data_IF_034821456214
#
_entry.id   IF_034821456214
#
_cell.length_a   1.000
_cell.length_b   1.000
_cell.length_c   1.000
_cell.angle_alpha   90.00
_cell.angle_beta   90.00
_cell.angle_gamma   90.00
#
_symmetry.space_group_name_H-M   'P 1'
#
loop_
_entity.id
_entity.type
_entity.pdbx_description
1 polymer ?
#
# COMPACT_ATOMS: atom_id res chain seq x y z
N UNK A 1 -34.83 11.92 -4.25
CA UNK A 1 -34.21 10.91 -3.27
C UNK A 1 -32.65 11.06 -3.77
N UNK A 2 -31.87 11.14 -3.27
CA UNK A 2 -30.22 11.82 -3.38
C UNK A 2 -29.26 10.46 -4.20
N UNK A 3 -29.19 10.44 -5.52
CA UNK A 3 -28.62 9.49 -5.98
C UNK A 3 -27.37 9.67 -4.95
N UNK A 4 -26.64 8.98 -4.30
CA UNK A 4 -25.44 8.34 -3.54
C UNK A 4 -24.83 7.93 -4.75
N UNK A 5 -23.74 8.55 -5.08
CA UNK A 5 -22.71 8.15 -5.82
C UNK A 5 -21.59 7.45 -5.02
N UNK A 6 -21.94 6.21 -5.80
CA UNK A 6 -20.90 5.01 -5.44
C UNK A 6 -19.60 5.24 -5.81
N UNK A 7 -19.10 5.64 -4.61
CA UNK A 7 -17.44 5.61 -4.94
C UNK A 7 -17.04 4.27 -4.76
N UNK A 8 -17.10 3.22 -5.41
CA UNK A 8 -16.01 2.15 -5.01
C UNK A 8 -14.76 2.55 -4.72
N UNK A 9 -14.45 3.09 -3.11
CA UNK A 9 -12.95 2.80 -2.91
C UNK A 9 -12.31 1.60 -3.10
N UNK A 10 -11.73 1.08 -4.17
CA UNK A 10 -11.43 -0.16 -4.16
C UNK A 10 -10.32 -0.84 -2.52
N UNK A 11 -11.38 -0.89 -1.23
CA UNK A 11 -10.48 -1.42 -0.84
C UNK A 11 -9.81 -2.63 -0.79
N UNK A 12 -8.44 -2.40 -0.49
CA UNK A 12 -7.73 -3.57 -1.28
C UNK A 12 -7.87 -4.67 0.09
N UNK A 13 -8.58 -5.68 0.04
CA UNK A 13 -8.49 -6.48 1.14
C UNK A 13 -7.72 -7.50 1.06
N UNK A 14 -6.09 -6.54 2.50
CA UNK A 14 -4.84 -7.44 2.33
C UNK A 14 -4.63 -7.42 3.50
N UNK A 15 -4.25 -8.71 4.08
CA UNK A 15 -3.50 -8.99 5.15
C UNK A 15 -1.77 -8.34 5.50
N UNK A 16 -1.35 -7.39 6.62
CA UNK A 16 -0.30 -6.99 6.11
C UNK A 16 0.71 -8.26 6.98
N UNK A 17 -0.31 -8.97 7.88
CA UNK A 17 0.85 -10.39 8.63
C UNK A 17 0.54 -11.00 7.55
N UNK A 18 0.10 -11.57 6.34
CA UNK A 18 0.11 -12.24 5.14
C UNK A 18 1.64 -11.07 4.01
N UNK A 19 1.40 -10.35 3.76
CA UNK A 19 2.42 -9.99 2.90
C UNK A 19 4.18 -9.67 3.83
N UNK A 20 3.92 -9.42 4.82
CA UNK A 20 5.09 -9.46 6.15
C UNK A 20 5.50 -10.86 5.70
N UNK A 21 5.17 -11.85 6.20
CA UNK A 21 5.28 -13.50 5.96
C UNK A 21 5.52 -13.94 4.42
N UNK A 22 5.55 -13.29 3.63
CA UNK A 22 5.50 -13.71 2.05
C UNK A 22 6.47 -12.72 1.29
N UNK A 23 6.78 -11.73 1.41
CA UNK A 23 7.89 -10.70 1.04
C UNK A 23 8.69 -10.51 2.09
N UNK A 24 8.86 -10.77 2.73
CA UNK A 24 9.20 -10.11 4.14
C UNK A 24 9.46 -8.63 4.31
N UNK A 25 8.20 -8.16 3.73
CA UNK A 25 7.78 -6.03 3.86
C UNK A 25 6.90 -5.94 4.62
N UNK A 26 7.26 -4.96 5.34
CA UNK A 26 6.53 -4.26 6.06
C UNK A 26 5.25 -3.55 5.38
N UNK A 27 4.23 -3.98 5.29
CA UNK A 27 2.75 -3.40 4.55
C UNK A 27 3.01 -1.74 4.83
N UNK A 28 2.46 -1.40 6.29
CA UNK A 28 2.10 -0.33 6.67
C UNK A 28 3.42 1.09 5.86
N UNK A 29 4.68 0.49 6.64
CA UNK A 29 5.85 1.66 5.67
C UNK A 29 5.95 1.55 4.09
N UNK A 30 5.80 0.25 3.81
CA UNK A 30 5.45 0.09 2.35
C UNK A 30 4.33 1.33 1.73
N UNK A 31 3.35 1.59 2.23
CA UNK A 31 1.82 2.00 2.33
C UNK A 31 2.52 3.76 2.37
N UNK A 32 2.83 3.81 3.69
CA UNK A 32 3.38 5.49 3.93
C UNK A 32 4.44 5.60 2.45
N UNK A 33 5.75 4.89 2.48
CA UNK A 33 6.59 5.22 1.28
C UNK A 33 5.64 6.13 0.11
N UNK A 34 4.36 4.41 -0.26
CA UNK A 34 3.99 5.23 -1.75
C UNK A 34 3.36 6.63 -1.40
N UNK A 35 2.63 6.70 -0.44
CA UNK A 35 2.11 7.43 -0.41
C UNK A 35 2.88 9.23 0.09
N UNK A 36 3.95 9.14 -0.40
CA UNK A 36 5.21 9.93 -0.54
C UNK A 36 5.45 10.03 -1.70
N UNK A 37 5.05 9.34 -2.56
CA UNK A 37 4.97 9.61 -4.01
C UNK A 37 6.39 8.47 -4.39
N UNK A 38 6.80 8.04 -3.53
CA UNK A 38 8.38 7.39 -3.92
C UNK A 38 8.11 6.02 -4.71
N UNK A 39 8.96 5.89 -6.05
CA UNK A 39 8.99 4.89 -7.14
C UNK A 39 9.69 3.46 -6.00
N UNK A 40 9.68 2.56 -6.36
CA UNK A 40 10.04 1.01 -6.09
C UNK A 40 11.66 0.94 -5.92
N UNK A 41 12.33 1.62 -6.92
CA UNK A 41 13.79 1.78 -6.41
C UNK A 41 14.36 3.05 -5.22
N UNK A 42 13.10 4.09 -4.86
CA UNK A 42 13.40 4.69 -3.84
C UNK A 42 12.58 4.25 -2.61
N UNK A 43 11.60 3.50 -2.56
CA UNK A 43 11.20 2.70 -1.35
C UNK A 43 12.10 1.81 -1.06
N UNK A 44 13.13 0.95 -2.39
CA UNK A 44 14.01 -0.34 -1.58
C UNK A 44 14.90 0.49 -1.05
N UNK A 45 15.59 1.42 -1.58
CA UNK A 45 16.96 2.12 -0.51
C UNK A 45 16.49 2.83 0.74
N UNK A 46 15.20 3.28 0.39
CA UNK A 46 14.72 3.78 1.68
C UNK A 46 14.58 2.99 2.97
N UNK A 47 13.63 2.06 2.64
CA UNK A 47 13.60 1.05 3.69
C UNK A 47 14.59 -0.28 3.57
N UNK A 48 15.15 -0.46 2.68
CA UNK A 48 16.51 -1.86 2.48
C UNK A 48 15.70 -2.37 2.58
N UNK A 49 14.92 -2.55 1.82
CA UNK A 49 14.44 -3.99 0.88
C UNK A 49 14.59 -4.15 -0.56
N UNK A 50 14.48 -5.27 -0.92
CA UNK A 50 15.07 -5.81 -2.72
C UNK A 50 13.80 -5.31 -3.08
N UNK A 51 14.55 -4.18 -4.47
CA UNK A 51 13.67 -3.63 -5.36
C UNK A 51 12.88 -4.99 -6.04
N UNK A 52 13.31 -6.29 -6.05
CA UNK A 52 11.94 -7.13 -6.55
C UNK A 52 10.77 -7.40 -6.16
N UNK A 53 11.25 -7.44 -4.49
CA UNK A 53 10.31 -7.38 -3.25
C UNK A 53 9.15 -6.54 -3.61
N UNK A 54 9.56 -5.29 -3.30
CA UNK A 54 9.04 -3.96 -3.75
C UNK A 54 7.72 -3.88 -4.51
N UNK A 55 8.62 -4.20 -5.69
CA UNK A 55 7.92 -4.59 -7.08
C UNK A 55 6.46 -5.43 -6.72
N UNK A 56 7.14 -6.93 -6.45
CA UNK A 56 5.87 -7.52 -6.62
C UNK A 56 4.83 -7.34 -5.11
N UNK A 57 5.02 -6.56 -4.15
CA UNK A 57 4.08 -5.70 -3.43
C UNK A 57 3.19 -5.25 -3.93
N UNK A 58 3.69 -4.05 -4.26
CA UNK A 58 3.25 -3.39 -5.43
C UNK A 58 1.78 -3.52 -6.65
N UNK A 59 2.78 -4.76 -7.07
CA UNK A 59 1.70 -5.52 -8.23
C UNK A 59 0.95 -6.02 -7.96
N UNK A 60 0.97 -6.71 -6.15
CA UNK A 60 -0.38 -7.63 -5.30
C UNK A 60 -1.24 -6.89 -4.83
N UNK A 61 -0.61 -5.57 -4.58
CA UNK A 61 -1.44 -4.57 -4.48
C UNK A 61 -2.71 -3.96 -5.38
N UNK A 62 -2.18 -4.71 -6.37
CA UNK A 62 -2.90 -3.55 -7.66
C UNK A 62 -2.35 -2.40 -8.48
N UNK A 63 -1.08 -2.24 -8.38
CA UNK A 63 0.06 -1.53 -8.99
C UNK A 63 -0.79 -0.23 -8.25
N UNK A 64 -0.48 0.18 -6.54
CA UNK A 64 -0.81 1.69 -6.10
C UNK A 64 0.06 2.68 -6.58
N UNK A 65 -0.21 3.77 -6.68
CA UNK A 65 0.38 4.84 -7.04
C UNK A 65 0.01 5.91 -5.81
N UNK A 66 0.90 6.82 -5.45
CA UNK A 66 0.46 8.08 -4.54
C UNK A 66 -0.83 8.92 -4.85
N UNK A 67 -1.57 8.49 -6.23
CA UNK A 67 -2.83 9.57 -6.29
C UNK A 67 -3.60 8.33 -6.18
N UNK A 68 -3.24 6.89 -6.30
CA UNK A 68 -4.46 6.15 -5.60
C UNK A 68 -4.40 6.40 -4.18
N UNK A 69 -5.61 7.37 -3.89
CA UNK A 69 -6.09 7.68 -2.12
C UNK A 69 -6.06 6.18 -1.15
N UNK A 70 -5.26 5.88 -0.60
CA UNK A 70 -5.05 4.63 0.15
C UNK A 70 -5.45 5.41 1.45
N UNK A 71 -6.55 5.45 1.14
CA UNK A 71 -7.72 5.64 2.48
C UNK A 71 -7.38 4.90 3.77
N UNK A 72 -5.93 3.75 4.48
CA UNK A 72 -5.66 2.69 5.02
C UNK A 72 -6.67 3.89 6.20
N UNK A 73 -8.02 3.16 6.62
CA UNK A 73 -7.97 3.14 8.12
C UNK A 73 -7.20 3.16 9.29
N UNK A 74 -6.53 4.13 9.16
CA UNK A 74 -5.08 3.78 10.61
C UNK A 74 -6.54 3.91 11.97
N UNK A 75 -6.83 2.89 12.25
CA UNK A 75 -7.33 2.57 14.03
C UNK A 75 -6.34 2.52 14.57
N UNK A 76 -6.09 3.96 14.76
CA UNK A 76 -5.63 5.04 16.12
C UNK A 76 -6.08 4.49 17.01
N UNK A 77 -5.93 3.54 18.12
CA UNK A 77 -6.51 3.33 19.78
C UNK A 77 -6.58 4.46 20.30
N UNK A 78 -7.44 4.62 20.75
CA UNK A 78 -7.89 5.98 21.43
C UNK A 78 -7.52 5.79 22.72
#
# INVERSE_FOLDING_TARGET
>A
MTDNQKSSSNKIDVSADQIKKEYDVDLYLFLDAVSLGLRDDEIADLIGYDLKKVKKVREHLGNISSEIGINYKKNMPK
#
